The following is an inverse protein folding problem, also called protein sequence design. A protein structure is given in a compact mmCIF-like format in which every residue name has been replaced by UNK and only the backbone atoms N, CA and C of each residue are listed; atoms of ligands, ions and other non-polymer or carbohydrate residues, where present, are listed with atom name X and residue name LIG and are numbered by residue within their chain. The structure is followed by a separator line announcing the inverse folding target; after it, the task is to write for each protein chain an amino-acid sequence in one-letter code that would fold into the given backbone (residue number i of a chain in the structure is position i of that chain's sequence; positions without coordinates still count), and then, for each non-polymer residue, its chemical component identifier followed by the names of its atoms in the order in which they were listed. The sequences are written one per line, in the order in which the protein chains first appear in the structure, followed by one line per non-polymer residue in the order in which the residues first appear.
data_IF_737839023808
#
_entry.id   IF_737839023808
#
_cell.length_a   1.000
_cell.length_b   1.000
_cell.length_c   1.000
_cell.angle_alpha   90.00
_cell.angle_beta   90.00
_cell.angle_gamma   90.00
#
_symmetry.space_group_name_H-M   'P 1'
#
loop_
_entity.id
_entity.type
_entity.pdbx_description
1 polymer ?
#
# COMPACT_ATOMS: atom_id res chain seq x y z
N UNK A 1 -28.48 12.65 -5.91
CA UNK A 1 -27.96 11.38 -6.44
C UNK A 1 -26.91 11.41 -6.86
N UNK A 2 -25.74 11.11 -6.80
CA UNK A 2 -24.19 11.12 -7.36
C UNK A 2 -24.46 10.30 -7.91
N UNK A 3 -23.96 10.38 -9.45
CA UNK A 3 -24.11 9.13 -10.70
C UNK A 3 -22.66 8.68 -10.30
N UNK A 4 -22.99 6.92 -10.49
CA UNK A 4 -22.76 5.95 -10.32
C UNK A 4 -21.27 6.16 -10.76
N UNK A 5 -19.78 5.97 -10.12
CA UNK A 5 -17.93 6.01 -11.03
C UNK A 5 -18.47 5.09 -11.61
N UNK A 6 -17.82 5.41 -12.54
CA UNK A 6 -17.61 3.97 -13.62
C UNK A 6 -15.85 3.44 -14.04
N UNK A 7 -15.07 4.80 -13.93
CA UNK A 7 -14.33 4.60 -13.92
C UNK A 7 -13.31 5.62 -12.96
N UNK A 8 -12.59 4.88 -12.03
CA UNK A 8 -11.76 5.60 -11.00
C UNK A 8 -10.39 4.96 -10.71
N UNK A 9 -9.33 5.65 -10.35
CA UNK A 9 -8.38 5.58 -8.92
C UNK A 9 -7.98 6.35 -8.41
N UNK A 10 -8.79 5.88 -7.13
CA UNK A 10 -8.71 6.65 -5.75
C UNK A 10 -7.70 6.21 -4.96
N UNK A 11 -6.92 7.22 -4.52
CA UNK A 11 -5.89 7.03 -3.24
C UNK A 11 -5.93 7.35 -2.14
N UNK A 12 -5.66 6.63 -1.01
CA UNK A 12 -6.36 6.96 0.05
C UNK A 12 -5.38 7.02 1.38
N UNK A 13 -4.73 7.81 2.54
CA UNK A 13 -3.62 8.13 3.28
C UNK A 13 -4.65 7.75 4.61
N UNK A 14 -4.26 6.54 5.69
CA UNK A 14 -4.56 6.19 6.43
C UNK A 14 -3.76 6.21 7.64
N UNK A 15 -3.48 6.94 8.92
CA UNK A 15 -2.62 6.93 9.64
C UNK A 15 -2.15 5.54 10.25
N UNK A 16 -0.86 5.45 10.34
CA UNK A 16 -0.31 3.86 10.84
C UNK A 16 -1.29 3.63 12.16
N UNK A 17 -1.53 2.55 11.81
CA UNK A 17 -2.25 1.72 13.39
C UNK A 17 -3.34 2.70 13.56
N UNK A 18 -4.20 3.41 12.78
CA UNK A 18 -5.42 4.18 13.04
C UNK A 18 -6.34 2.67 12.87
N UNK A 19 -7.70 1.92 13.71
CA UNK A 19 -8.56 0.95 13.46
C UNK A 19 -8.06 -0.33 14.13
N UNK A 20 -6.54 -0.46 14.01
CA UNK A 20 -6.00 -1.52 13.92
C UNK A 20 -5.12 -1.41 15.68
N UNK A 21 -4.55 -2.40 15.90
CA UNK A 21 -3.54 -2.97 16.81
C UNK A 21 -3.09 -1.97 17.27
N UNK A 22 -2.60 -1.62 18.73
CA UNK A 22 -1.86 -0.58 19.36
C UNK A 22 -0.65 -0.84 19.25
N UNK A 23 -0.15 -2.19 19.33
CA UNK A 23 1.04 -2.52 18.67
C UNK A 23 1.74 -2.02 17.59
N UNK A 24 0.95 -2.36 16.61
CA UNK A 24 1.24 -1.43 15.18
C UNK A 24 1.63 0.24 15.17
N UNK A 25 0.74 0.88 16.00
CA UNK A 25 0.40 2.69 16.27
C UNK A 25 2.28 2.72 16.85
N UNK A 26 2.62 1.52 18.47
CA UNK A 26 3.52 1.91 18.77
C UNK A 26 4.75 1.48 18.47
N UNK A 27 4.70 0.29 17.19
CA UNK A 27 6.10 0.00 16.49
C UNK A 27 6.44 1.07 15.59
N UNK A 28 5.19 1.29 15.35
CA UNK A 28 5.52 2.90 13.98
C UNK A 28 5.93 4.10 14.70
N UNK A 29 5.37 4.31 15.89
CA UNK A 29 6.03 5.33 16.58
C UNK A 29 7.55 5.19 17.23
N UNK A 30 8.15 4.18 17.55
CA UNK A 30 9.56 3.62 17.98
C UNK A 30 10.08 3.23 16.85
N UNK A 31 10.02 2.89 15.91
CA UNK A 31 10.59 2.95 14.19
C UNK A 31 11.14 4.45 13.99
N UNK A 32 10.03 5.34 13.95
CA UNK A 32 9.97 6.60 13.64
C UNK A 32 10.87 7.28 14.07
N UNK A 33 11.01 7.15 15.45
CA UNK A 33 11.78 7.93 16.42
C UNK A 33 13.28 7.70 16.10
N UNK A 34 13.26 6.15 16.42
CA UNK A 34 14.86 6.07 15.91
C UNK A 34 15.18 6.25 14.55
N UNK A 35 14.26 6.50 12.71
CA UNK A 35 14.74 7.02 12.03
C UNK A 35 15.32 8.16 11.91
N UNK A 36 14.25 9.10 12.46
CA UNK A 36 14.36 10.70 12.93
C UNK A 36 15.76 11.19 13.44
N UNK A 37 15.50 10.53 14.37
CA UNK A 37 17.06 10.53 15.16
C UNK A 37 18.18 10.35 14.55
N UNK A 38 18.45 9.34 14.07
CA UNK A 38 19.38 8.66 13.33
C UNK A 38 19.32 10.03 11.60
N UNK A 39 18.49 10.29 11.61
CA UNK A 39 18.32 11.22 10.13
C UNK A 39 19.02 13.01 10.81
N UNK A 40 18.24 13.24 11.94
CA UNK A 40 18.33 14.24 12.46
C UNK A 40 17.16 15.12 11.98
N UNK A 41 15.82 15.01 12.20
CA UNK A 41 14.46 15.57 12.02
C UNK A 41 14.23 15.23 13.15
N UNK A 42 13.04 15.99 12.79
CA UNK A 42 11.59 15.46 14.07
C UNK A 42 11.07 14.59 13.15
N UNK A 43 10.62 13.84 14.71
CA UNK A 43 9.64 12.30 14.35
C UNK A 43 8.57 12.70 13.78
N UNK A 44 8.20 12.12 12.34
CA UNK A 44 6.43 12.56 11.44
C UNK A 44 5.74 11.96 11.96
N UNK A 45 4.21 11.97 11.40
CA UNK A 45 3.45 10.63 11.48
C UNK A 45 3.46 10.06 10.38
N UNK A 46 3.40 8.51 10.76
CA UNK A 46 3.35 7.78 9.24
C UNK A 46 1.94 7.32 8.55
N UNK A 47 2.04 7.33 7.65
CA UNK A 47 0.71 6.69 6.88
C UNK A 47 1.30 5.36 6.18
N UNK A 48 0.12 4.64 5.85
CA UNK A 48 0.24 3.87 5.35
C UNK A 48 -0.78 3.91 3.66
N UNK A 49 -0.46 3.72 2.77
CA UNK A 49 -1.56 4.42 1.90
C UNK A 49 -2.42 3.05 1.06
N UNK A 50 -3.56 3.34 0.55
CA UNK A 50 -4.62 1.92 0.28
C UNK A 50 -5.13 2.23 -1.36
N UNK A 51 -5.40 1.50 -2.32
CA UNK A 51 -6.21 2.05 -3.45
C UNK A 51 -7.60 1.49 -3.55
N UNK A 52 -8.03 2.32 -4.09
CA UNK A 52 -9.59 2.05 -4.82
C UNK A 52 -9.41 2.24 -6.16
N UNK A 53 -9.87 1.06 -7.06
CA UNK A 53 -10.22 1.16 -8.66
C UNK A 53 -11.53 0.53 -8.85
N UNK A 54 -12.08 1.68 -9.69
CA UNK A 54 -13.46 1.56 -10.40
C UNK A 54 -13.59 1.59 -11.49
N UNK A 55 -13.95 0.10 -12.29
CA UNK A 55 -13.50 0.19 -13.39
C UNK A 55 -15.64 -1.04 -13.60
N UNK A 56 -15.83 -0.17 -14.96
CA UNK A 56 -17.61 -0.72 -14.97
C UNK A 56 -18.33 -0.90 -13.75
N UNK A 57 -18.63 0.43 -13.18
CA UNK A 57 -18.83 0.52 -11.66
C UNK A 57 -18.66 -0.66 -10.79
N UNK A 58 -17.81 -1.29 -10.77
CA UNK A 58 -17.08 -2.73 -9.86
C UNK A 58 -16.09 -2.11 -9.32
N UNK A 59 -16.00 -1.87 -7.73
CA UNK A 59 -14.92 -0.80 -7.03
C UNK A 59 -14.10 -2.35 -6.56
N UNK A 60 -12.70 -2.10 -7.01
CA UNK A 60 -11.99 -3.21 -6.73
C UNK A 60 -10.71 -2.64 -5.58
N UNK A 61 -10.68 -3.16 -4.47
CA UNK A 61 -9.55 -3.02 -3.45
C UNK A 61 -8.35 -3.85 -3.99
N UNK A 62 -7.06 -2.94 -3.30
CA UNK A 62 -5.94 -3.27 -3.97
C UNK A 62 -5.22 -3.13 -2.50
N UNK A 63 -4.94 -4.20 -1.64
CA UNK A 63 -4.50 -4.28 -0.15
C UNK A 63 -3.01 -5.47 -0.36
N UNK A 64 -2.52 -4.80 0.87
CA UNK A 64 -1.26 -5.69 1.18
C UNK A 64 -1.49 -6.19 2.46
N UNK A 65 -1.79 -7.56 3.37
CA UNK A 65 -1.67 -8.11 4.37
C UNK A 65 -1.16 -8.92 4.85
N UNK A 66 -1.02 -9.57 6.63
CA UNK A 66 -0.26 -10.98 6.67
C UNK A 66 -1.01 -11.92 6.40
N UNK A 67 -0.85 -12.92 5.92
CA UNK A 67 -1.88 -14.05 5.84
C UNK A 67 -2.93 -13.96 6.99
N UNK A 68 -2.60 -14.16 7.95
CA UNK A 68 -3.40 -14.71 9.58
C UNK A 68 -4.34 -13.41 9.62
N UNK A 69 -4.38 -12.07 9.06
CA UNK A 69 -4.98 -10.88 9.49
C UNK A 69 -6.71 -10.92 9.36
N UNK A 70 -7.07 -11.61 8.32
CA UNK A 70 -8.32 -12.06 7.53
C UNK A 70 -9.12 -12.93 8.09
N UNK A 71 -10.65 -12.92 7.60
CA UNK A 71 -11.00 -14.46 7.95
C UNK A 71 -10.55 -15.34 6.75
N UNK A 72 -10.82 -16.60 6.59
CA UNK A 72 -10.60 -17.19 5.22
C UNK A 72 -11.67 -17.89 4.17
N UNK A 73 -12.12 -16.59 3.62
CA UNK A 73 -13.07 -16.25 2.45
C UNK A 73 -12.22 -16.23 1.64
N UNK A 74 -12.82 -16.06 0.29
CA UNK A 74 -11.78 -15.86 -1.58
C UNK A 74 -11.32 -14.18 -1.13
N UNK A 75 -10.25 -13.89 -1.37
CA UNK A 75 -10.10 -12.72 -0.75
C UNK A 75 -8.67 -11.91 -1.97
N UNK A 76 -9.44 -13.18 -2.90
CA UNK A 76 -8.75 -12.54 -4.94
C UNK A 76 -7.38 -12.53 -4.43
N UNK A 77 -6.48 -13.26 -4.02
CA UNK A 77 -4.85 -13.34 -3.78
C UNK A 77 -4.52 -13.17 -4.99
N UNK A 78 -3.39 -12.32 -5.59
CA UNK A 78 -3.14 -12.13 -6.48
C UNK A 78 -1.34 -12.46 -6.22
N UNK A 79 -0.93 -12.70 -4.92
CA UNK A 79 0.44 -13.07 -4.68
C UNK A 79 0.48 -12.96 -3.19
N UNK A 80 2.20 -14.14 -3.06
CA UNK A 80 2.30 -14.25 -2.00
C UNK A 80 3.91 -13.63 -1.53
N UNK A 81 4.20 -13.41 -0.35
CA UNK A 81 5.82 -12.91 0.00
C UNK A 81 5.51 -13.39 1.14
N UNK A 82 7.49 -13.50 1.46
CA UNK A 82 7.68 -13.52 3.12
C UNK A 82 7.94 -12.26 3.53
N UNK A 83 7.23 -12.01 5.06
CA UNK A 83 7.83 -11.27 6.26
C UNK A 83 8.95 -11.46 6.97
N UNK A 84 9.47 -10.34 7.19
CA UNK A 84 10.89 -10.42 8.00
C UNK A 84 12.13 -11.05 7.91
N UNK A 85 11.92 -12.63 6.93
CA UNK A 85 13.27 -12.97 6.53
C UNK A 85 12.02 -13.75 5.20
N UNK A 86 13.26 -14.46 4.56
CA UNK A 86 13.23 -15.20 3.33
C UNK A 86 12.99 -16.59 4.06
N UNK A 87 13.78 -17.37 5.04
CA UNK A 87 13.56 -18.41 5.56
C UNK A 87 12.48 -18.79 6.28
N UNK A 88 12.13 -17.71 6.76
CA UNK A 88 10.67 -17.56 7.73
C UNK A 88 9.29 -18.20 6.67
N UNK A 89 9.44 -17.59 5.74
CA UNK A 89 8.10 -17.64 4.46
C UNK A 89 7.92 -19.29 4.66
N UNK A 90 8.24 -20.13 5.39
CA UNK A 90 7.46 -22.02 5.16
C UNK A 90 6.56 -21.68 6.29
N UNK A 91 6.03 -20.75 7.23
CA UNK A 91 5.12 -20.42 8.18
C UNK A 91 4.34 -19.54 7.66
N UNK A 92 3.05 -19.53 7.78
CA UNK A 92 1.73 -18.75 7.54
C UNK A 92 1.86 -17.77 8.40
N UNK A 93 2.85 -17.70 9.54
CA UNK A 93 2.69 -16.09 10.64
C UNK A 93 4.03 -15.40 9.75
N UNK A 94 4.70 -15.79 8.95
CA UNK A 94 5.53 -14.75 8.27
C UNK A 94 5.48 -14.76 6.39
N UNK A 95 4.38 -14.99 6.41
CA UNK A 95 3.64 -14.45 5.23
C UNK A 95 2.55 -13.25 4.73
N UNK A 96 3.25 -12.94 3.80
CA UNK A 96 2.06 -11.21 3.50
C UNK A 96 1.31 -12.13 2.17
N UNK A 97 -0.11 -11.41 2.16
CA UNK A 97 -0.75 -11.53 0.35
C UNK A 97 -0.90 -10.05 -0.04
N UNK A 98 -0.75 -10.37 -1.30
CA UNK A 98 -1.62 -9.03 -2.01
C UNK A 98 -2.76 -9.72 -2.82
N UNK A 99 -3.29 -8.61 -2.06
CA UNK A 99 -4.96 -8.33 -2.81
C UNK A 99 -5.83 -7.86 -3.94
N UNK A 100 -6.33 -8.00 -4.75
CA UNK A 100 -7.23 -7.82 -5.77
C UNK A 100 -8.09 -8.14 -5.85
N UNK A 101 -9.40 -7.70 -5.32
CA UNK A 101 -10.90 -8.08 -5.40
C UNK A 101 -11.81 -7.18 -5.15
N UNK A 102 -12.68 -7.56 -6.15
CA UNK A 102 -14.06 -6.82 -6.32
C UNK A 102 -14.79 -6.80 -4.66
N UNK A 103 -14.75 -5.34 -4.92
CA UNK A 103 -15.88 -5.01 -3.42
C UNK A 103 -15.28 -5.27 -2.07
N UNK A 104 -14.23 -5.70 -2.07
CA UNK A 104 -13.14 -5.35 -0.71
C UNK A 104 -13.37 -4.38 0.32
N UNK A 105 -12.89 -4.48 1.43
CA UNK A 105 -13.33 -3.85 2.84
C UNK A 105 -11.70 -3.39 2.81
N UNK A 106 -11.54 -1.76 2.70
CA UNK A 106 -10.06 -1.64 3.59
C UNK A 106 -10.70 -1.14 5.22
N UNK A 107 -10.14 -2.26 6.05
CA UNK A 107 -10.70 -2.24 7.77
C UNK A 107 -10.63 -0.86 8.47
N UNK A 108 -9.67 0.31 7.79
CA UNK A 108 -9.45 1.37 8.12
C UNK A 108 -9.29 2.51 7.45
N UNK A 109 -10.36 2.66 6.64
CA UNK A 109 -10.78 3.38 5.57
C UNK A 109 -10.99 4.49 6.11
N UNK A 110 -11.92 4.33 7.70
CA UNK A 110 -12.74 5.47 7.69
C UNK A 110 -12.06 6.55 8.79
N UNK A 111 -10.38 6.05 8.81
CA UNK A 111 -9.42 6.80 9.29
C UNK A 111 -8.53 7.58 8.60
N UNK A 112 -8.80 7.44 6.79
CA UNK A 112 -8.31 8.02 6.18
C UNK A 112 -8.42 9.49 6.29
N UNK A 113 -7.36 10.23 5.74
CA UNK A 113 -7.35 11.82 6.00
C UNK A 113 -6.84 12.39 4.30
N UNK A 114 -7.88 13.27 4.35
CA UNK A 114 -7.48 14.23 2.85
C UNK A 114 -7.22 13.00 1.66
N UNK A 115 -8.45 12.19 2.04
CA UNK A 115 -8.82 11.02 0.89
C UNK A 115 -10.29 11.11 0.79
N UNK A 116 -10.84 10.30 -0.37
CA UNK A 116 -9.58 9.97 -1.16
C UNK A 116 -9.20 11.37 -2.19
N UNK A 117 -7.84 10.75 -2.50
CA UNK A 117 -7.49 11.66 -3.67
C UNK A 117 -7.88 10.45 -4.96
N UNK A 118 -8.59 11.24 -6.07
CA UNK A 118 -9.03 10.79 -7.37
C UNK A 118 -7.74 11.48 -8.63
N UNK A 119 -6.81 10.28 -8.32
CA UNK A 119 -5.60 10.16 -9.63
C UNK A 119 -6.26 10.10 -10.85
N UNK A 120 -7.07 9.54 -11.46
CA UNK A 120 -7.82 9.54 -12.74
C UNK A 120 -9.26 8.87 -13.02
N UNK A 121 -9.96 9.51 -14.04
CA UNK A 121 -10.95 9.00 -13.87
C UNK A 121 -11.27 8.29 -15.45
N UNK A 122 -9.99 7.92 -16.22
CA UNK A 122 -10.23 7.07 -17.34
C UNK A 122 -10.21 5.36 -16.93
N UNK A 123 -10.73 5.26 -18.37
CA UNK A 123 -10.71 3.55 -18.13
C UNK A 123 -9.59 2.87 -19.06
N UNK A 124 -8.54 3.21 -18.93
CA UNK A 124 -7.26 2.86 -19.28
C UNK A 124 -6.66 2.51 -18.28
N UNK A 125 -6.24 3.96 -17.76
CA UNK A 125 -5.65 4.05 -15.95
C UNK A 125 -6.26 3.39 -15.17
N UNK A 126 -7.61 2.84 -15.04
CA UNK A 126 -8.15 2.24 -13.96
C UNK A 126 -7.59 0.57 -14.36
N UNK A 127 -7.75 0.13 -15.56
CA UNK A 127 -7.43 -1.20 -15.84
C UNK A 127 -6.03 -1.86 -15.66
N UNK A 128 -4.77 -0.86 -16.23
CA UNK A 128 -3.85 -0.53 -16.01
C UNK A 128 -3.42 -1.07 -14.74
N UNK A 129 -3.99 -0.33 -13.25
CA UNK A 129 -3.97 -0.55 -12.23
C UNK A 129 -4.02 -2.22 -11.72
N UNK A 130 -4.83 -2.50 -12.15
CA UNK A 130 -5.78 -4.12 -11.82
C UNK A 130 -4.67 -4.96 -12.78
N UNK A 131 -4.78 -4.70 -13.67
CA UNK A 131 -3.63 -5.78 -14.62
C UNK A 131 -2.40 -5.82 -14.06
N UNK A 132 -1.76 -4.34 -13.61
CA UNK A 132 -0.66 -4.79 -12.66
C UNK A 132 -0.49 -5.41 -11.36
N UNK A 133 -1.50 -5.55 -10.49
CA UNK A 133 -1.25 -6.06 -9.44
C UNK A 133 -0.62 -7.36 -9.08
N UNK A 134 -1.10 -8.21 -10.25
CA UNK A 134 -0.54 -9.74 -10.15
C UNK A 134 1.12 -9.62 -10.16
N UNK A 135 1.51 -8.75 -11.13
CA UNK A 135 2.93 -8.37 -11.68
C UNK A 135 3.82 -7.78 -10.61
N UNK A 136 3.39 -7.23 -9.41
CA UNK A 136 3.94 -6.92 -8.07
C UNK A 136 5.66 -7.77 -7.75
N UNK A 137 6.64 -7.15 -7.59
CA UNK A 137 7.64 -7.94 -7.35
C UNK A 137 7.44 -8.78 -5.51
N UNK A 138 7.32 -9.83 -5.53
CA UNK A 138 7.22 -10.33 -4.28
C UNK A 138 8.76 -10.70 -3.46
N UNK A 139 8.90 -9.51 -2.55
CA UNK A 139 10.06 -9.20 -2.19
C UNK A 139 9.82 -9.30 -0.59
N UNK A 140 10.85 -9.54 0.14
CA UNK A 140 10.63 -9.78 1.60
C UNK A 140 10.06 -8.53 2.85
N UNK A 141 8.28 -8.73 2.79
CA UNK A 141 8.31 -6.95 3.60
C UNK A 141 8.96 -6.79 4.69
N UNK A 142 9.58 -5.60 5.07
CA UNK A 142 10.46 -5.35 6.46
C UNK A 142 11.92 -5.29 5.52
N UNK A 143 12.34 -5.79 4.68
CA UNK A 143 13.29 -5.25 4.32
C UNK A 143 13.69 -4.50 3.18
N UNK A 144 14.99 -4.05 2.93
CA UNK A 144 15.38 -3.58 1.71
C UNK A 144 16.27 -4.34 0.65
N UNK A 145 15.87 -5.67 0.22
CA UNK A 145 16.41 -6.26 -0.33
C UNK A 145 16.70 -5.98 -1.86
N UNK A 146 16.17 -5.00 -2.18
CA UNK A 146 16.80 -4.37 -3.63
C UNK A 146 17.55 -2.97 -3.30
N UNK A 147 17.65 -2.49 -2.41
CA UNK A 147 18.73 -1.66 -2.30
C UNK A 147 18.57 -0.46 -2.72
N UNK A 148 17.16 -0.02 -2.36
CA UNK A 148 16.12 1.44 -2.38
C UNK A 148 16.76 2.47 -1.28
N UNK A 149 16.96 1.79 0.07
CA UNK A 149 17.49 2.94 1.22
C UNK A 149 16.31 2.82 2.33
N UNK A 150 14.85 2.16 1.52
CA UNK A 150 13.50 2.02 2.84
C UNK A 150 13.19 0.46 2.19
N UNK A 151 12.33 -0.15 3.63
CA UNK A 151 11.94 -1.39 3.59
C UNK A 151 11.14 -1.67 2.12
N UNK A 152 10.89 -2.18 2.08
CA UNK A 152 9.41 -2.97 0.91
C UNK A 152 8.45 -3.51 2.10
N UNK A 153 7.22 -2.91 1.89
CA UNK A 153 5.90 -2.85 1.81
C UNK A 153 4.56 -2.49 1.52
N UNK A 154 3.45 -2.39 1.91
CA UNK A 154 2.06 -1.55 0.86
C UNK A 154 2.29 -0.47 0.44
N UNK A 155 3.16 0.33 1.55
CA UNK A 155 3.19 1.90 0.36
C UNK A 155 4.38 1.37 -0.90
N UNK A 156 5.06 0.34 -0.74
CA UNK A 156 5.64 0.01 -1.90
C UNK A 156 4.98 -0.28 -2.84
N UNK A 157 3.96 -1.06 -2.99
CA UNK A 157 2.98 -1.67 -3.44
C UNK A 157 2.13 -0.57 -4.24
N UNK A 158 1.65 0.23 -3.58
CA UNK A 158 0.47 1.45 -3.90
C UNK A 158 1.72 2.20 -5.12
N UNK A 159 2.87 3.00 -4.98
CA UNK A 159 3.28 3.74 -5.44
C UNK A 159 4.20 2.76 -6.65
N UNK A 160 4.62 1.86 -6.44
CA UNK A 160 4.76 0.63 -7.69
C UNK A 160 3.49 0.46 -9.01
N UNK A 161 2.64 0.21 -8.15
CA UNK A 161 1.25 0.44 -9.40
C UNK A 161 1.34 1.68 -9.80
N UNK A 162 1.14 2.66 -9.24
CA UNK A 162 1.03 4.16 -9.63
C UNK A 162 1.68 4.02 -10.77
N UNK A 163 3.33 4.01 -10.66
CA UNK A 163 3.99 4.24 -11.48
C UNK A 163 4.55 3.68 -12.58
N UNK A 164 4.14 2.39 -12.43
CA UNK A 164 3.98 1.59 -13.52
C UNK A 164 2.48 1.29 -14.27
N UNK A 165 1.40 1.98 -13.99
CA UNK A 165 0.42 2.64 -14.44
C UNK A 165 0.16 3.59 -15.52
N UNK A 166 1.87 4.53 -15.30
CA UNK A 166 1.63 5.74 -16.18
C UNK A 166 0.95 6.78 -14.84
N UNK A 167 1.11 6.93 -13.66
CA UNK A 167 0.21 7.95 -13.17
C UNK A 167 1.12 8.82 -12.80
N UNK A 168 1.16 9.98 -12.14
CA UNK A 168 1.89 10.98 -11.49
C UNK A 168 1.91 10.68 -10.33
N UNK A 169 3.19 10.76 -9.87
CA UNK A 169 3.69 10.25 -8.30
C UNK A 169 4.45 11.25 -7.64
N UNK A 170 5.11 12.48 -8.48
CA UNK A 170 5.51 13.15 -7.79
C UNK A 170 5.32 14.35 -7.55
N UNK A 171 3.87 14.64 -7.06
CA UNK A 171 3.35 15.41 -6.56
C UNK A 171 2.39 14.76 -5.35
N UNK A 172 2.49 13.14 -5.04
CA UNK A 172 1.52 12.50 -4.17
C UNK A 172 2.48 12.34 -3.01
N UNK A 173 1.81 13.30 -1.84
CA UNK A 173 2.25 13.24 -0.58
C UNK A 173 1.21 12.75 0.70
N UNK A 174 1.29 12.06 2.14
CA UNK A 174 0.14 12.07 2.99
C UNK A 174 0.37 13.27 3.34
N UNK A 175 -0.52 13.74 4.26
CA UNK A 175 -1.27 14.86 4.91
C UNK A 175 -0.19 15.41 6.04
N UNK A 176 -0.30 16.75 6.32
CA UNK A 176 0.92 17.44 7.32
C UNK A 176 1.98 16.99 7.49
N UNK A 177 2.73 16.97 5.93
CA UNK A 177 4.35 16.54 5.76
C UNK A 177 4.42 15.49 6.47
N UNK A 178 3.43 14.06 6.53
CA UNK A 178 3.49 12.86 6.93
C UNK A 178 4.45 12.01 5.91
N UNK A 179 4.77 10.50 6.61
CA UNK A 179 5.93 9.96 5.71
C UNK A 179 4.81 8.70 5.57
N UNK A 180 5.17 7.82 4.35
CA UNK A 180 4.98 6.86 4.30
C UNK A 180 5.83 5.89 3.77
N UNK A 181 6.92 5.40 4.79
CA UNK A 181 7.87 5.05 4.11
C UNK A 181 7.99 3.58 3.27
N UNK A 182 8.55 3.52 2.47
CA UNK A 182 8.68 2.10 1.68
C UNK A 182 7.95 2.75 0.02
N UNK A 183 7.34 4.01 0.15
CA UNK A 183 6.68 5.06 -0.69
C UNK A 183 7.74 5.08 -2.03
N UNK A 184 9.16 5.55 -1.50
CA UNK A 184 10.14 5.88 -2.42
C UNK A 184 10.58 4.18 -3.08
N UNK A 185 10.43 3.18 -1.74
CA UNK A 185 11.24 2.05 -3.06
C UNK A 185 10.22 1.36 -3.89
N UNK A 186 8.91 1.48 -3.77
CA UNK A 186 8.03 1.11 -5.01
C UNK A 186 8.59 2.01 -6.60
N UNK A 187 8.78 3.37 -5.94
CA UNK A 187 8.88 4.17 -7.08
C UNK A 187 10.53 3.75 -8.15
N UNK A 188 11.03 3.72 -7.16
CA UNK A 188 12.63 3.27 -7.43
C UNK A 188 12.37 1.93 -8.30
N UNK A 189 11.70 1.00 -7.96
CA UNK A 189 11.49 -0.17 -8.11
C UNK A 189 11.14 -0.44 -9.30
N UNK A 190 9.73 0.61 -10.11
CA UNK A 190 8.97 0.94 -10.91
C UNK A 190 10.14 1.52 -12.22
N UNK A 191 11.11 2.49 -11.81
CA UNK A 191 11.99 2.66 -12.77
C UNK A 191 13.22 2.08 -13.16
N UNK A 192 13.46 0.59 -12.81
CA UNK A 192 14.12 -0.27 -12.93
C UNK A 192 13.86 -1.26 -14.00
N UNK A 193 12.70 -0.96 -14.48
CA UNK A 193 11.89 -2.62 -14.93
C UNK A 193 11.70 -2.30 -16.56
#
# INVERSE_FOLDING_TARGET
MTEPVEFAVDLFWIPLGAGGSPLVRWSGRAFEALVARKERRTPQRLFHSALQVYVDRVRHVIEMTPVWGHPPVDRGVVLEGPVGARSLGVSRLFRYEVHCWPDGVIPDLDFAEDSPQRLSSTPPAARAVLDLASSFPARTWGRDELHTGEMWNSNSLTSWLLARSGHATDTLSPPDHGRAPGWNAGLVVASRA
#
